data_IF_774971775828
#
_entry.id   IF_774971775828
#
_cell.length_a   1.000
_cell.length_b   1.000
_cell.length_c   1.000
_cell.angle_alpha   90.00
_cell.angle_beta   90.00
_cell.angle_gamma   90.00
#
_symmetry.space_group_name_H-M   'P 1'
#
loop_
_entity.id
_entity.type
_entity.pdbx_description
1 polymer ?
#
# COMPACT_ATOMS: atom_id res chain seq x y z
N UNK A 1 7.59 -28.13 -5.71
CA UNK A 1 7.68 -26.98 -4.11
C UNK A 1 7.32 -25.44 -4.90
N UNK A 2 6.17 -24.71 -4.06
CA UNK A 2 5.69 -23.46 -4.60
C UNK A 2 6.72 -22.44 -4.61
N UNK A 3 7.42 -22.02 -5.82
CA UNK A 3 8.11 -21.04 -5.95
C UNK A 3 7.11 -19.54 -6.26
N UNK A 4 7.92 -18.56 -4.87
CA UNK A 4 7.50 -17.54 -4.22
C UNK A 4 8.70 -16.51 -4.80
N UNK A 5 7.85 -15.34 -4.85
CA UNK A 5 8.65 -13.94 -5.14
C UNK A 5 8.31 -12.75 -4.00
N UNK A 6 8.90 -12.59 -3.61
CA UNK A 6 8.66 -11.19 -2.57
C UNK A 6 9.25 -10.12 -3.23
N UNK A 7 8.31 -9.01 -3.55
CA UNK A 7 8.53 -7.83 -3.24
C UNK A 7 8.34 -6.50 -2.81
N UNK A 8 9.05 -6.23 -2.23
CA UNK A 8 9.74 -5.25 -0.92
C UNK A 8 10.57 -4.42 -0.72
N UNK A 9 10.71 -3.02 -0.66
CA UNK A 9 12.31 -2.33 -0.91
C UNK A 9 12.60 -2.70 0.63
N UNK A 10 11.63 -2.49 1.93
CA UNK A 10 12.27 -2.60 3.33
C UNK A 10 12.41 -3.51 3.93
N UNK A 11 14.22 -3.67 3.47
CA UNK A 11 15.26 -4.79 3.87
C UNK A 11 14.61 -5.68 5.40
N UNK A 12 14.67 -5.32 6.20
CA UNK A 12 13.85 -5.73 7.43
C UNK A 12 12.21 -6.61 7.58
N UNK A 13 11.68 -5.64 6.12
CA UNK A 13 10.44 -6.66 6.01
C UNK A 13 10.87 -7.89 5.19
N UNK A 14 11.96 -7.55 4.35
CA UNK A 14 12.27 -8.66 3.08
C UNK A 14 12.56 -9.63 3.59
N UNK A 15 13.48 -9.87 4.48
CA UNK A 15 14.20 -10.48 5.67
C UNK A 15 13.35 -11.59 6.19
N UNK A 16 12.68 -10.89 7.04
CA UNK A 16 11.73 -11.05 7.70
C UNK A 16 10.75 -12.34 7.35
N UNK A 17 10.30 -12.15 5.98
CA UNK A 17 9.61 -12.80 5.05
C UNK A 17 10.04 -13.82 4.15
N UNK A 18 11.51 -13.82 4.01
CA UNK A 18 12.58 -14.51 3.32
C UNK A 18 12.84 -15.70 4.37
N UNK A 19 13.01 -15.75 5.50
CA UNK A 19 13.32 -15.83 7.14
C UNK A 19 12.27 -17.11 6.96
N UNK A 20 11.66 -16.44 7.39
CA UNK A 20 10.05 -16.93 7.75
C UNK A 20 9.86 -18.33 6.69
N UNK A 21 9.41 -18.23 5.03
CA UNK A 21 9.22 -18.72 4.19
C UNK A 21 10.00 -19.85 4.16
N UNK A 22 12.11 -19.65 4.33
CA UNK A 22 13.10 -20.88 4.03
C UNK A 22 13.07 -21.62 5.47
N UNK A 23 11.70 -21.55 6.51
CA UNK A 23 11.39 -22.74 7.17
C UNK A 23 11.04 -23.57 6.80
N UNK A 24 9.89 -23.22 6.12
CA UNK A 24 9.04 -24.22 5.36
C UNK A 24 9.45 -24.78 4.32
N UNK A 25 10.15 -26.26 4.27
CA UNK A 25 10.47 -26.85 3.15
C UNK A 25 9.86 -26.94 2.00
N UNK A 26 8.61 -26.46 1.45
CA UNK A 26 7.68 -26.80 0.39
C UNK A 26 8.10 -25.59 -0.16
N UNK A 27 8.35 -24.65 0.14
CA UNK A 27 8.69 -22.80 -0.68
C UNK A 27 9.77 -22.83 -1.14
N UNK A 28 9.58 -22.61 -2.06
CA UNK A 28 11.61 -22.05 -3.53
C UNK A 28 11.22 -20.66 -3.55
N UNK A 29 11.71 -19.94 -2.28
CA UNK A 29 12.23 -18.45 -3.02
C UNK A 29 12.87 -18.15 -4.09
N UNK A 30 12.54 -17.24 -5.19
CA UNK A 30 13.15 -16.64 -6.18
C UNK A 30 13.90 -15.13 -5.52
N UNK A 31 14.58 -15.02 -6.05
CA UNK A 31 15.48 -13.80 -5.51
C UNK A 31 14.80 -12.82 -5.44
N UNK A 32 13.99 -11.56 -4.38
CA UNK A 32 13.64 -10.91 -4.31
C UNK A 32 13.91 -9.56 -4.36
N UNK A 33 12.68 -8.97 -4.77
CA UNK A 33 12.73 -7.31 -5.66
C UNK A 33 12.58 -6.40 -4.85
N UNK A 34 13.22 -5.43 -5.02
CA UNK A 34 12.79 -3.94 -4.37
C UNK A 34 11.79 -3.23 -4.94
N UNK A 35 10.96 -3.73 -6.36
CA UNK A 35 10.28 -2.73 -7.43
C UNK A 35 9.24 -3.65 -8.07
N UNK A 36 8.29 -2.50 -8.32
CA UNK A 36 7.06 -3.79 -8.61
C UNK A 36 7.54 -4.22 -10.19
N UNK A 37 7.71 -3.09 -11.38
CA UNK A 37 7.81 -3.39 -12.91
C UNK A 37 9.09 -4.33 -13.04
N UNK A 38 10.45 -4.87 -11.97
CA UNK A 38 11.34 -5.80 -11.98
C UNK A 38 10.23 -7.30 -12.00
N UNK A 39 9.36 -7.14 -10.86
CA UNK A 39 8.65 -8.64 -10.05
C UNK A 39 7.69 -8.58 -11.95
N UNK A 40 7.26 -7.78 -12.43
CA UNK A 40 6.19 -8.21 -13.44
C UNK A 40 7.06 -8.95 -14.44
N UNK A 41 8.51 -8.58 -15.02
CA UNK A 41 9.34 -9.44 -15.92
C UNK A 41 10.13 -9.96 -15.27
N UNK A 42 9.61 -10.32 -14.24
CA UNK A 42 10.22 -11.56 -13.64
C UNK A 42 9.28 -13.12 -13.65
N UNK A 43 8.36 -12.76 -13.31
CA UNK A 43 6.77 -13.63 -13.77
C UNK A 43 6.54 -13.68 -14.89
N UNK A 44 7.15 -13.24 -15.95
CA UNK A 44 7.45 -13.72 -17.37
C UNK A 44 8.33 -14.41 -17.89
N UNK A 45 9.26 -14.94 -16.85
CA UNK A 45 10.50 -15.75 -17.43
C UNK A 45 10.44 -16.79 -16.37
N UNK A 46 9.72 -16.79 -14.95
CA UNK A 46 9.82 -17.90 -13.90
C UNK A 46 8.34 -18.45 -13.25
N UNK A 47 8.07 -19.87 -13.63
CA UNK A 47 6.86 -19.92 -13.12
C UNK A 47 6.71 -20.07 -11.71
N UNK A 48 6.32 -18.78 -11.50
CA UNK A 48 5.92 -17.80 -10.17
C UNK A 48 4.41 -18.26 -9.21
N UNK A 49 3.94 -19.40 -8.19
CA UNK A 49 2.85 -19.51 -8.30
C UNK A 49 2.61 -18.52 -6.73
N UNK A 50 3.00 -17.91 -6.29
CA UNK A 50 3.04 -17.00 -4.73
C UNK A 50 3.71 -15.85 -5.45
N UNK A 51 2.95 -14.67 -5.30
CA UNK A 51 3.87 -13.67 -5.05
C UNK A 51 3.48 -12.82 -3.53
N UNK A 52 4.04 -11.93 -2.95
CA UNK A 52 4.12 -11.58 -1.53
C UNK A 52 4.41 -9.85 -2.21
N UNK A 53 3.13 -9.14 -2.47
CA UNK A 53 3.35 -7.83 -2.76
C UNK A 53 2.89 -6.81 -1.80
N UNK A 54 4.51 -5.95 -1.40
CA UNK A 54 4.13 -4.78 -1.08
C UNK A 54 3.66 -3.36 -2.23
N UNK A 55 2.59 -2.70 -1.36
CA UNK A 55 2.08 -1.56 -2.62
C UNK A 55 2.86 -0.26 -2.33
N UNK A 56 3.83 0.09 -1.64
CA UNK A 56 4.85 1.23 -1.50
C UNK A 56 6.14 0.60 -1.56
N UNK A 57 6.18 -0.16 -2.90
CA UNK A 57 7.92 -0.23 -3.17
C UNK A 57 8.54 0.71 -4.73
N UNK A 58 9.58 0.76 -4.96
CA UNK A 58 10.07 1.27 -6.01
C UNK A 58 10.43 1.04 -7.34
N UNK A 59 10.20 2.10 -7.93
CA UNK A 59 9.86 1.54 -9.54
C UNK A 59 8.95 2.45 -10.09
N UNK A 60 8.65 1.96 -11.35
CA UNK A 60 7.41 2.78 -12.46
C UNK A 60 6.32 2.71 -12.17
N UNK A 61 5.88 1.85 -11.33
CA UNK A 61 4.53 1.40 -10.89
C UNK A 61 4.44 1.09 -9.56
N UNK A 62 2.98 1.06 -8.82
CA UNK A 62 3.28 0.67 -7.46
C UNK A 62 2.65 -0.81 -7.74
N UNK A 63 2.43 -1.67 -6.01
CA UNK A 63 2.42 -3.24 -5.91
C UNK A 63 0.57 -3.14 -6.44
N UNK A 64 -0.15 -2.34 -6.45
CA UNK A 64 -1.44 -2.46 -7.11
C UNK A 64 -1.64 -2.44 -8.29
N UNK A 65 -0.85 -1.79 -9.20
CA UNK A 65 -0.88 -1.73 -10.98
C UNK A 65 -0.22 -3.12 -11.10
N UNK A 66 1.36 -3.25 -9.96
CA UNK A 66 1.58 -4.94 -10.69
C UNK A 66 0.89 -6.03 -10.48
N UNK A 67 0.10 -5.82 -9.15
CA UNK A 67 -1.01 -6.99 -9.16
C UNK A 67 -1.44 -7.32 -10.59
N UNK A 68 -2.44 -5.94 -11.17
CA UNK A 68 -3.23 -5.87 -11.95
C UNK A 68 -2.75 -6.45 -12.93
N UNK A 69 -1.30 -6.33 -13.39
CA UNK A 69 -0.86 -6.78 -14.60
C UNK A 69 -0.59 -8.28 -14.50
N UNK A 70 0.37 -8.81 -13.11
CA UNK A 70 -0.06 -9.95 -12.69
C UNK A 70 -0.64 -10.96 -12.98
N UNK A 71 -2.23 -10.45 -12.97
CA UNK A 71 -3.38 -11.32 -12.91
C UNK A 71 -3.99 -11.25 -14.11
N UNK A 72 -3.20 -10.28 -14.87
CA UNK A 72 -3.96 -10.34 -16.63
C UNK A 72 -3.03 -11.57 -17.40
N UNK A 73 -1.71 -11.00 -16.96
CA UNK A 73 -0.75 -12.55 -17.79
C UNK A 73 -0.84 -13.85 -16.94
N UNK A 74 -1.28 -13.76 -16.11
CA UNK A 74 -1.37 -15.31 -15.41
C UNK A 74 -2.28 -14.91 -13.88
N UNK A 75 -3.59 -15.26 -14.56
CA UNK A 75 -4.84 -15.41 -13.54
C UNK A 75 -4.51 -16.36 -12.43
N UNK A 76 -3.87 -17.35 -12.12
CA UNK A 76 -3.53 -18.82 -11.64
C UNK A 76 -2.40 -18.57 -10.69
N UNK A 77 -2.18 -17.43 -10.90
CA UNK A 77 -0.83 -16.85 -9.62
C UNK A 77 -1.77 -15.95 -8.57
N UNK A 78 -0.75 -16.30 -7.33
CA UNK A 78 -1.61 -16.43 -6.23
C UNK A 78 -0.70 -14.99 -5.72
N UNK A 79 -1.48 -14.08 -5.24
CA UNK A 79 -0.81 -12.52 -5.14
C UNK A 79 -1.75 -12.23 -3.37
N UNK A 80 -0.72 -12.13 -2.44
CA UNK A 80 -0.87 -11.30 -1.08
C UNK A 80 -0.74 -10.18 -1.37
N UNK A 81 -1.12 -9.00 -1.00
CA UNK A 81 -0.68 -7.99 -0.84
C UNK A 81 -0.21 -7.31 1.00
N UNK A 82 0.98 -7.51 0.76
CA UNK A 82 1.69 -7.85 2.37
C UNK A 82 2.12 -5.63 2.86
N UNK A 83 1.22 -5.42 3.36
CA UNK A 83 1.46 -4.04 3.23
C UNK A 83 1.37 -2.97 4.84
N UNK A 84 2.21 -1.90 5.05
CA UNK A 84 1.90 -1.03 6.09
C UNK A 84 0.30 -0.12 6.02
N UNK A 85 0.23 0.34 5.04
CA UNK A 85 -0.92 1.07 4.32
C UNK A 85 -1.90 0.65 4.95
N UNK A 86 -2.83 1.71 5.74
CA UNK A 86 -3.88 1.31 6.31
C UNK A 86 -4.67 2.04 6.01
N UNK A 87 -5.17 2.62 4.81
CA UNK A 87 -5.96 3.96 3.83
C UNK A 87 -7.16 2.46 3.21
N UNK A 88 -8.32 2.46 3.98
CA UNK A 88 -9.20 1.83 2.85
C UNK A 88 -9.56 1.99 1.78
N UNK A 89 -8.92 2.86 0.81
CA UNK A 89 -9.05 3.13 -0.83
C UNK A 89 -7.91 1.71 -0.90
N UNK A 90 -7.10 1.38 -0.55
CA UNK A 90 -5.72 0.36 -0.28
C UNK A 90 -6.30 -0.82 -0.76
N UNK A 91 -7.22 -1.04 0.40
CA UNK A 91 -7.90 -2.92 0.29
C UNK A 91 -8.64 -2.49 -0.87
N UNK A 92 -9.68 -1.60 -1.05
CA UNK A 92 -10.42 -1.62 -2.21
C UNK A 92 -9.76 -1.63 -3.86
N UNK A 93 -8.71 -0.89 -3.70
CA UNK A 93 -7.79 -1.21 -5.08
C UNK A 93 -7.52 -2.49 -5.08
N UNK A 94 -6.73 -2.87 -4.13
CA UNK A 94 -5.98 -4.66 -4.00
C UNK A 94 -7.37 -5.68 -4.50
N UNK A 95 -8.72 -5.54 -3.97
CA UNK A 95 -9.20 -6.41 -4.50
C UNK A 95 -9.87 -6.17 -5.83
N UNK A 96 -9.91 -4.64 -6.32
CA UNK A 96 -9.98 -4.66 -7.65
C UNK A 96 -9.27 -4.72 -8.16
N UNK A 97 -7.67 -5.22 -8.09
CA UNK A 97 -6.60 -5.17 -8.66
C UNK A 97 -6.66 -7.17 -8.65
N UNK A 98 -7.73 -7.84 -8.15
CA UNK A 98 -7.78 -9.05 -8.54
C UNK A 98 -6.47 -10.03 -7.58
N UNK A 99 -6.06 -8.89 -6.67
CA UNK A 99 -5.45 -9.91 -5.42
C UNK A 99 -5.78 -10.79 -4.49
N UNK A 100 -5.75 -11.90 -4.20
CA UNK A 100 -6.27 -12.97 -3.16
C UNK A 100 -6.59 -12.83 -1.98
N UNK A 101 -5.58 -12.00 -1.70
CA UNK A 101 -5.61 -11.66 -0.06
C UNK A 101 -4.60 -10.68 0.37
N UNK A 102 -4.70 -9.64 1.52
CA UNK A 102 -4.47 -8.91 2.07
C UNK A 102 -3.76 -9.41 3.64
N UNK A 103 -2.71 -8.88 3.82
CA UNK A 103 -1.66 -8.93 5.38
C UNK A 103 -1.69 -7.51 5.40
N UNK A 104 -1.67 -6.99 6.60
CA UNK A 104 -1.27 -5.52 7.04
C UNK A 104 0.15 -6.62 8.45
N UNK A 105 1.29 -5.87 7.82
CA UNK A 105 2.44 -6.04 8.30
C UNK A 105 2.48 -5.64 9.95
N UNK A 106 1.84 -4.42 10.25
CA UNK A 106 1.94 -3.76 12.21
C UNK A 106 0.51 -4.10 12.53
N UNK A 107 -0.41 -4.72 11.80
CA UNK A 107 -1.91 -4.83 12.23
C UNK A 107 -2.39 -5.99 12.14
N UNK A 108 -2.17 -7.49 11.71
CA UNK A 108 -2.82 -8.02 11.32
C UNK A 108 -2.79 -8.91 12.61
N UNK A 109 -3.88 -9.32 13.39
CA UNK A 109 -3.70 -10.77 14.25
C UNK A 109 -3.23 -11.83 13.66
N UNK A 110 -3.85 -12.20 12.65
CA UNK A 110 -3.29 -13.30 11.58
C UNK A 110 -1.88 -13.32 11.40
N UNK A 111 -1.12 -14.66 11.91
CA UNK A 111 0.17 -14.80 11.36
C UNK A 111 0.63 -15.34 9.42
N UNK A 112 1.46 -14.42 9.00
CA UNK A 112 1.99 -14.18 7.62
C UNK A 112 1.12 -15.85 6.87
N UNK A 113 2.05 -16.61 7.60
CA UNK A 113 1.88 -17.85 7.22
C UNK A 113 0.56 -19.00 7.37
N UNK A 114 -0.21 -18.47 8.09
CA UNK A 114 -1.94 -19.00 7.91
C UNK A 114 -2.49 -18.08 7.04
N UNK A 115 -2.52 -17.06 6.55
CA UNK A 115 -3.00 -16.33 5.41
C UNK A 115 -2.18 -16.90 4.09
N UNK A 116 -0.46 -17.13 4.33
CA UNK A 116 -0.30 -17.95 2.99
C UNK A 116 -0.63 -19.25 2.55
N UNK A 117 -0.93 -20.19 3.47
CA UNK A 117 -2.21 -21.09 3.47
C UNK A 117 -2.80 -21.12 3.16
N UNK A 118 -3.55 -20.60 3.88
CA UNK A 118 -5.50 -20.75 3.13
C UNK A 118 -5.65 -19.85 2.02
N UNK A 119 -4.37 -18.86 1.89
CA UNK A 119 -4.63 -18.49 0.01
C UNK A 119 -3.92 -19.20 -0.95
N UNK A 120 -3.04 -20.38 -0.85
CA UNK A 120 -3.10 -21.09 -1.30
C UNK A 120 -3.66 -22.23 -1.57
N UNK A 121 -4.61 -22.70 -0.89
CA UNK A 121 -5.87 -23.34 -0.59
C UNK A 121 -7.09 -22.68 -1.42
N UNK A 122 -6.93 -21.64 -1.99
CA UNK A 122 -8.09 -20.90 -2.41
C UNK A 122 -9.05 -19.73 -1.43
N UNK A 123 -8.09 -20.09 -0.53
CA UNK A 123 -9.01 -18.67 0.59
C UNK A 123 -8.81 -17.38 0.11
N UNK A 124 -9.66 -16.39 -0.18
CA UNK A 124 -9.51 -14.90 -0.50
C UNK A 124 -9.67 -14.28 0.95
N UNK A 125 -8.68 -13.86 1.57
CA UNK A 125 -8.76 -13.29 3.17
C UNK A 125 -8.50 -11.86 3.02
N UNK A 126 -9.52 -10.96 3.48
CA UNK A 126 -9.77 -9.75 3.54
C UNK A 126 -10.16 -9.51 4.34
N UNK A 127 -9.60 -7.96 5.34
CA UNK A 127 -10.64 -7.94 6.37
C UNK A 127 -11.86 -6.86 5.84
N UNK A 128 -13.02 -7.03 6.33
CA UNK A 128 -14.13 -6.32 6.26
C UNK A 128 -13.67 -4.87 6.31
N UNK A 129 -12.73 -3.93 7.11
CA UNK A 129 -12.26 -2.70 7.12
C UNK A 129 -10.46 -2.89 7.21
N UNK A 130 -10.58 -2.08 6.87
CA UNK A 130 -8.78 -1.31 7.06
C UNK A 130 -8.69 -1.28 9.07
N UNK A 131 -7.37 -1.67 9.48
CA UNK A 131 -7.02 -1.20 10.96
C UNK A 131 -7.67 0.46 10.75
N UNK A 132 -7.94 0.63 11.98
CA UNK A 132 -8.31 1.94 12.50
C UNK A 132 -7.45 2.61 12.91
N UNK A 133 -6.15 3.85 13.04
CA UNK A 133 -4.99 4.38 13.47
C UNK A 133 -5.63 5.73 13.98
N UNK A 134 -4.79 5.89 15.11
CA UNK A 134 -4.66 7.65 15.97
C UNK A 134 -4.10 8.46 15.36
N UNK A 135 -4.58 9.52 14.80
CA UNK A 135 -4.21 10.64 14.56
C UNK A 135 -4.66 11.36 15.28
N UNK A 136 -3.75 11.96 15.88
CA UNK A 136 -3.98 13.07 17.64
C UNK A 136 -5.02 12.52 18.57
N UNK A 137 -6.10 13.36 18.40
CA UNK A 137 -7.35 12.51 19.22
C UNK A 137 -8.22 11.87 18.79
N UNK A 138 -8.44 11.72 16.82
CA UNK A 138 -9.09 11.28 16.53
C UNK A 138 -8.55 10.10 15.96
N UNK A 139 -9.78 8.99 15.49
CA UNK A 139 -9.26 7.44 15.40
C UNK A 139 -9.85 7.66 13.51
N UNK A 140 -8.90 7.06 12.51
CA UNK A 140 -9.06 7.31 10.96
C UNK A 140 -10.52 6.49 10.42
N UNK A 141 -11.17 5.74 11.52
CA UNK A 141 -12.41 5.20 10.99
C UNK A 141 -13.81 6.14 11.20
N UNK A 142 -13.34 7.69 11.45
CA UNK A 142 -14.21 8.79 12.09
C UNK A 142 -13.53 9.52 10.75
N UNK A 143 -13.44 9.78 9.96
CA UNK A 143 -12.54 10.45 9.14
C UNK A 143 -14.03 10.06 7.51
N UNK A 144 -14.82 10.69 7.26
CA UNK A 144 -15.23 11.31 6.10
C UNK A 144 -14.28 10.68 4.63
N UNK A 145 -15.11 9.91 3.59
CA UNK A 145 -14.35 9.59 2.27
C UNK A 145 -13.37 10.95 2.17
N UNK A 146 -14.24 12.30 1.90
CA UNK A 146 -13.56 13.55 1.14
C UNK A 146 -12.53 13.83 2.51
N UNK A 147 -12.66 13.46 3.72
CA UNK A 147 -11.45 14.16 4.63
C UNK A 147 -10.02 13.28 4.65
N UNK A 148 -10.09 11.64 4.26
CA UNK A 148 -9.56 10.94 3.68
C UNK A 148 -8.99 11.55 2.58
N UNK A 149 -9.70 11.79 1.67
CA UNK A 149 -8.75 12.11 0.21
C UNK A 149 -8.18 13.43 0.58
N UNK A 150 -8.73 14.22 0.95
CA UNK A 150 -8.15 15.49 1.57
C UNK A 150 -6.86 15.79 1.90
N UNK A 151 -6.81 14.20 3.14
CA UNK A 151 -5.52 14.41 4.05
C UNK A 151 -4.53 13.62 3.48
N UNK A 152 -4.98 12.04 2.42
CA UNK A 152 -3.75 11.87 1.31
C UNK A 152 -3.44 12.83 0.67
N UNK A 153 -3.80 13.76 -0.25
CA UNK A 153 -3.36 14.93 -0.71
C UNK A 153 -2.39 16.00 0.28
N UNK A 154 -3.11 16.18 1.36
CA UNK A 154 -1.71 16.86 2.55
C UNK A 154 -0.99 16.01 2.57
N UNK A 155 -0.83 14.59 2.87
CA UNK A 155 0.77 13.76 3.33
C UNK A 155 1.17 14.22 1.73
N UNK A 156 0.98 13.89 0.68
CA UNK A 156 1.54 14.09 -0.97
C UNK A 156 2.17 15.54 -0.72
N UNK A 157 2.21 16.69 0.21
CA UNK A 157 2.59 18.15 0.09
C UNK A 157 1.89 18.87 -0.98
N UNK A 158 0.55 18.58 -1.08
CA UNK A 158 -0.05 19.57 -2.40
C UNK A 158 -0.74 20.42 -1.62
N UNK A 159 -0.78 21.79 -2.07
CA UNK A 159 -1.62 23.06 -1.54
C UNK A 159 -2.96 23.07 -1.51
N UNK A 160 -3.89 23.94 -0.78
CA UNK A 160 -5.20 23.57 -0.67
C UNK A 160 -5.49 23.71 -2.47
N UNK A 161 -5.07 24.92 -3.54
CA UNK A 161 -5.00 25.11 -4.34
C UNK A 161 -5.05 24.11 -5.45
N UNK A 162 -3.88 23.08 -5.32
CA UNK A 162 -3.66 21.84 -5.73
C UNK A 162 -4.61 20.86 -5.47
N UNK A 163 -4.94 21.08 -4.17
CA UNK A 163 -6.23 19.47 -3.80
C UNK A 163 -7.73 19.97 -4.09
N UNK A 164 -8.05 21.47 -4.63
CA UNK A 164 -9.44 21.68 -5.17
C UNK A 164 -9.58 21.82 -6.90
N UNK A 165 -8.27 21.32 -7.30
CA UNK A 165 -8.14 21.41 -8.80
C UNK A 165 -8.36 19.58 -8.77
N UNK A 166 -7.57 19.16 -7.81
CA UNK A 166 -7.22 17.58 -8.42
C UNK A 166 -8.69 17.00 -8.07
N UNK A 167 -9.47 17.25 -6.62
CA UNK A 167 -10.67 16.61 -6.32
C UNK A 167 -11.83 16.82 -7.03
N UNK A 168 -11.98 18.06 -7.75
CA UNK A 168 -12.73 18.98 -8.61
C UNK A 168 -13.65 19.79 -7.38
N UNK A 169 -13.47 20.16 -6.20
CA UNK A 169 -13.98 20.83 -5.41
C UNK A 169 -13.76 22.07 -4.75
N UNK A 170 -14.51 23.08 -4.34
CA UNK A 170 -14.07 24.53 -4.32
C UNK A 170 -12.78 24.45 -3.32
N UNK A 171 -11.96 25.74 -3.22
CA UNK A 171 -10.55 25.67 -2.57
C UNK A 171 -11.32 26.18 -1.08
N UNK A 172 -12.47 26.85 -0.81
CA UNK A 172 -12.90 26.78 0.49
C UNK A 172 -13.52 25.86 0.97
N UNK A 173 -13.96 24.81 0.18
CA UNK A 173 -14.33 23.35 0.75
C UNK A 173 -13.30 22.77 1.39
N UNK A 174 -11.87 22.66 0.77
CA UNK A 174 -10.54 22.09 1.05
C UNK A 174 -10.12 22.66 2.31
N UNK A 175 -10.16 24.17 2.42
CA UNK A 175 -10.24 24.43 3.70
C UNK A 175 -10.80 24.62 4.94
N UNK A 176 -12.35 24.05 4.24
CA UNK A 176 -13.17 23.73 5.65
C UNK A 176 -12.66 22.29 6.08
N UNK A 177 -12.74 21.51 5.40
CA UNK A 177 -12.38 20.18 5.67
C UNK A 177 -10.79 19.75 6.63
N UNK A 178 -10.08 20.73 5.99
CA UNK A 178 -8.69 21.11 6.42
C UNK A 178 -8.82 21.43 8.49
N UNK A 179 -9.88 22.14 8.26
CA UNK A 179 -10.35 22.97 9.65
C UNK A 179 -11.14 21.98 10.25
N UNK A 180 -11.71 20.91 9.79
CA UNK A 180 -12.62 19.91 10.35
C UNK A 180 -11.83 18.85 10.87
N UNK A 181 -10.77 18.52 10.18
CA UNK A 181 -9.82 17.71 10.36
C UNK A 181 -8.66 17.67 11.58
N UNK A 182 -8.47 19.25 11.62
CA UNK A 182 -7.55 19.74 13.04
C UNK A 182 -8.57 19.51 13.94
N UNK A 183 -9.24 20.27 13.75
CA UNK A 183 -10.76 20.09 15.19
C UNK A 183 -10.91 18.58 15.73
N UNK A 184 -11.21 17.76 14.90
CA UNK A 184 -11.32 16.97 15.54
C UNK A 184 -10.00 15.40 15.91
N UNK A 185 -8.76 15.98 14.98
CA UNK A 185 -7.31 15.19 15.66
C UNK A 185 -6.56 16.68 16.58
N UNK A 186 -7.28 17.31 17.07
CA UNK A 186 -6.40 18.76 18.32
C UNK A 186 -5.37 18.81 17.92
N UNK A 187 -4.52 18.82 16.24
CA UNK A 187 -3.52 19.18 15.87
C UNK A 187 -3.00 20.43 15.52
N UNK A 188 -2.26 21.35 15.59
CA UNK A 188 -2.12 22.79 15.47
C UNK A 188 -2.35 22.81 14.35
N UNK A 189 -1.57 22.50 13.54
CA UNK A 189 -1.91 22.91 11.59
C UNK A 189 -1.52 21.63 10.64
N UNK A 190 -1.93 21.77 9.39
CA UNK A 190 -1.85 21.01 8.28
C UNK A 190 -0.34 20.37 7.84
N UNK A 191 0.85 20.98 9.07
CA UNK A 191 1.76 20.00 9.15
C UNK A 191 1.68 19.21 9.82
N UNK A 192 1.33 19.48 11.19
CA UNK A 192 1.28 18.21 12.58
C UNK A 192 0.25 17.13 11.18
N UNK A 193 -0.93 17.49 10.45
CA UNK A 193 -1.70 16.89 10.26
C UNK A 193 -1.36 15.53 9.23
N UNK A 194 -0.14 16.43 8.65
CA UNK A 194 0.29 15.93 7.25
C UNK A 194 1.50 14.59 8.33
N UNK A 195 2.38 14.95 9.27
CA UNK A 195 3.25 14.04 9.83
C UNK A 195 2.89 13.11 10.70
N UNK A 196 1.50 13.03 11.33
CA UNK A 196 0.82 12.67 11.86
C UNK A 196 0.42 11.41 11.52
N UNK A 197 -0.48 11.91 10.18
CA UNK A 197 -0.66 10.27 8.99
C UNK A 197 -0.06 9.66 8.65
N UNK A 198 1.05 10.14 8.15
CA UNK A 198 2.35 9.35 7.46
C UNK A 198 3.00 8.39 8.71
N UNK A 199 3.09 9.42 9.87
CA UNK A 199 3.28 8.73 10.55
C UNK A 199 2.90 7.33 11.34
N UNK A 200 1.37 7.20 11.46
CA UNK A 200 0.49 6.55 11.24
C UNK A 200 0.30 5.48 10.52
N UNK A 201 1.24 5.48 9.11
CA UNK A 201 0.93 4.55 8.19
C UNK A 201 -0.46 4.60 7.43
N UNK A 202 -0.96 5.70 7.94
CA UNK A 202 -2.76 5.74 7.27
C UNK A 202 -2.47 6.07 5.64
N UNK A 203 -1.33 7.04 5.59
CA UNK A 203 -1.10 7.22 3.89
C UNK A 203 0.69 7.09 3.47
N UNK A 204 1.22 6.97 2.52
CA UNK A 204 2.41 6.36 2.13
C UNK A 204 2.76 7.90 1.27
N UNK A 205 3.86 8.70 1.58
CA UNK A 205 4.05 9.82 0.96
C UNK A 205 4.57 9.03 -1.01
N UNK A 206 3.87 9.13 -1.82
CA UNK A 206 4.98 8.35 -3.29
C UNK A 206 5.69 9.63 -3.53
N UNK A 207 6.97 9.35 -3.75
CA UNK A 207 8.17 10.33 -3.89
C UNK A 207 7.90 10.12 -5.61
N UNK A 208 7.15 11.59 -6.43
CA UNK A 208 7.61 11.78 -7.29
C UNK A 208 8.94 11.00 -7.77
N UNK A 209 9.00 10.64 -8.73
CA UNK A 209 10.40 10.62 -9.67
C UNK A 209 10.89 11.57 -10.49
N UNK A 210 11.90 11.99 -10.00
CA UNK A 210 12.61 13.54 -10.09
C UNK A 210 12.79 13.79 -11.67
N UNK A 211 11.78 14.55 -11.99
CA UNK A 211 11.49 15.46 -13.54
C UNK A 211 12.99 15.77 -13.52
N UNK A 212 13.81 14.83 -14.48
CA UNK A 212 15.23 15.01 -15.04
C UNK A 212 15.60 16.61 -15.08
N UNK A 213 16.66 16.99 -14.91
CA UNK A 213 17.06 18.03 -14.76
C UNK A 213 17.17 18.82 -16.28
N UNK A 214 16.00 19.46 -16.77
CA UNK A 214 16.43 20.22 -18.11
C UNK A 214 17.75 20.55 -18.32
N UNK A 215 18.46 20.48 -18.66
CA UNK A 215 19.35 21.07 -19.33
C UNK A 215 19.66 22.60 -19.98
N UNK A 216 19.85 23.34 -19.24
CA UNK A 216 19.87 24.87 -19.09
C UNK A 216 21.37 25.00 -20.20
N UNK A 217 21.19 25.08 -21.10
CA UNK A 217 22.42 24.97 -22.28
C UNK A 217 22.15 26.66 -22.08
#
# INVERSE_FOLDING_TARGET
MTKVLIVEDQRIHREYMETLLSQEGHYELIPSVTAADVAVQLCKTNPVQLVLMDIAVNGMMDGIEATAKLKDMSPNIKIIIVTSMLDTECLVNAKEAGADSIWYKDASEEALMDVIDRTMQGEHIFPDNSPAVHIGFARSDKFTKTECDILREIVNGLSSRQISEKLDISGRTVDWHIKNLLEKTGLPNRTALAIRAAKGNLFVIKDKPEQGEKNIK
#
